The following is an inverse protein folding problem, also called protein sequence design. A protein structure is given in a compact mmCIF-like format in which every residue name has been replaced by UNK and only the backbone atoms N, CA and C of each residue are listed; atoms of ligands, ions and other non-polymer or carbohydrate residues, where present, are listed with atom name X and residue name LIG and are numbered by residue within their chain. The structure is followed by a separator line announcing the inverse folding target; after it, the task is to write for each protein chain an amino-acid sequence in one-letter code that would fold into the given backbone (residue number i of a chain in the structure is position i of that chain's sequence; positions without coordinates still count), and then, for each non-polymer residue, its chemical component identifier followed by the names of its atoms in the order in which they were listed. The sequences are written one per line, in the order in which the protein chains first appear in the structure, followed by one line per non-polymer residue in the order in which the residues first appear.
data_IF_120551001038
#
_entry.id   IF_120551001038
#
_cell.length_a   1.000
_cell.length_b   1.000
_cell.length_c   1.000
_cell.angle_alpha   90.00
_cell.angle_beta   90.00
_cell.angle_gamma   90.00
#
_symmetry.space_group_name_H-M   'P 1'
#
loop_
_entity.id
_entity.type
_entity.pdbx_description
1 polymer ?
#
# COMPACT_ATOMS: atom_id res chain seq x y z
N UNK A 1 17.94 3.45 -11.69
CA UNK A 1 18.55 2.46 -10.58
C UNK A 1 18.91 1.30 -10.57
N UNK A 2 19.91 0.62 -10.37
CA UNK A 2 20.29 -0.55 -10.60
C UNK A 2 19.60 -1.40 -9.57
N UNK A 3 19.42 -2.61 -10.01
CA UNK A 3 18.83 -3.50 -8.67
C UNK A 3 19.52 -4.46 -9.27
N UNK A 4 19.86 -5.18 -8.12
CA UNK A 4 20.81 -6.84 -7.98
C UNK A 4 19.88 -7.70 -7.78
N UNK A 5 19.77 -8.79 -8.54
CA UNK A 5 18.51 -9.75 -8.18
C UNK A 5 19.26 -11.01 -7.13
N UNK A 6 18.36 -11.88 -6.43
CA UNK A 6 19.24 -12.60 -5.66
C UNK A 6 19.92 -13.40 -6.54
N UNK A 7 20.24 -13.72 -7.47
CA UNK A 7 21.59 -14.57 -8.52
C UNK A 7 22.60 -13.33 -9.08
N UNK A 8 22.74 -12.33 -8.03
CA UNK A 8 23.45 -11.25 -8.77
C UNK A 8 23.77 -10.54 -10.22
N UNK A 9 22.90 -11.03 -10.58
CA UNK A 9 22.18 -10.44 -12.18
C UNK A 9 21.41 -8.79 -12.07
N UNK A 10 22.12 -7.86 -12.65
CA UNK A 10 21.75 -6.64 -12.40
C UNK A 10 20.59 -6.41 -13.64
N UNK A 11 19.67 -6.32 -13.29
CA UNK A 11 18.84 -4.95 -14.43
C UNK A 11 18.42 -3.87 -14.21
N UNK A 12 18.32 -3.00 -15.59
CA UNK A 12 17.73 -1.87 -15.21
C UNK A 12 16.53 -1.43 -16.12
N UNK A 13 15.90 -0.66 -15.48
CA UNK A 13 14.24 0.11 -16.14
C UNK A 13 14.78 1.38 -16.10
N UNK A 14 14.27 2.08 -17.57
CA UNK A 14 14.26 3.47 -17.53
C UNK A 14 13.16 4.03 -17.32
N UNK A 15 13.30 5.21 -16.33
CA UNK A 15 12.07 6.05 -15.83
C UNK A 15 11.29 6.50 -17.10
N UNK A 16 9.92 6.83 -16.91
CA UNK A 16 9.09 7.23 -18.55
C UNK A 16 8.80 8.62 -17.93
N UNK A 17 9.27 9.55 -16.89
CA UNK A 17 8.70 10.88 -16.52
C UNK A 17 10.51 11.63 -16.89
N UNK A 18 10.47 12.49 -16.62
CA UNK A 18 11.78 13.50 -16.44
C UNK A 18 11.96 13.39 -14.79
N UNK A 19 10.71 12.85 -14.02
CA UNK A 19 10.75 12.49 -12.65
C UNK A 19 11.54 11.22 -12.25
N UNK A 20 12.05 11.13 -11.09
CA UNK A 20 12.07 9.90 -10.24
C UNK A 20 11.55 8.66 -10.58
N UNK A 21 11.23 7.32 -10.32
CA UNK A 21 10.66 6.67 -10.22
C UNK A 21 11.12 6.42 -8.07
N UNK A 22 9.81 6.78 -7.74
CA UNK A 22 9.91 6.93 -5.79
C UNK A 22 9.72 5.69 -5.54
N UNK A 23 9.09 4.78 -5.16
CA UNK A 23 8.39 3.79 -5.05
C UNK A 23 7.92 2.56 -6.48
N UNK A 24 7.94 1.41 -5.62
CA UNK A 24 8.16 0.41 -6.45
C UNK A 24 7.63 -0.57 -5.47
N UNK A 25 6.87 -2.00 -6.16
CA UNK A 25 6.17 -3.14 -5.83
C UNK A 25 6.25 -4.27 -6.54
N UNK A 26 6.63 -4.88 -6.40
CA UNK A 26 6.38 -6.35 -7.09
C UNK A 26 5.21 -7.09 -7.34
N UNK A 27 4.85 -7.66 -8.21
CA UNK A 27 3.44 -8.43 -8.43
C UNK A 27 3.27 -9.51 -7.54
N UNK A 28 2.66 -10.35 -7.23
CA UNK A 28 2.31 -11.64 -6.09
C UNK A 28 3.20 -12.66 -7.34
N UNK A 29 2.85 -12.54 -8.46
CA UNK A 29 3.55 -13.72 -9.07
C UNK A 29 4.77 -13.47 -9.39
N UNK A 30 5.68 -12.16 -9.39
CA UNK A 30 6.71 -11.64 -9.07
C UNK A 30 7.01 -11.18 -10.76
N UNK A 31 6.18 -11.39 -11.73
CA UNK A 31 5.95 -11.30 -13.65
C UNK A 31 6.37 -9.55 -13.60
N UNK A 32 5.74 -8.67 -12.85
CA UNK A 32 5.68 -7.31 -13.03
C UNK A 32 5.93 -6.52 -11.64
N UNK A 33 6.52 -5.29 -11.91
CA UNK A 33 6.77 -4.47 -10.94
C UNK A 33 5.57 -3.46 -11.17
N UNK A 34 5.36 -2.81 -10.37
CA UNK A 34 4.05 -1.58 -10.31
C UNK A 34 5.45 -0.36 -9.52
N UNK A 35 5.50 0.78 -10.23
CA UNK A 35 6.33 1.87 -10.13
C UNK A 35 5.54 3.04 -10.04
N UNK A 36 5.25 4.17 -9.13
CA UNK A 36 4.99 5.09 -8.90
C UNK A 36 5.97 6.02 -8.83
N UNK A 37 5.84 6.81 -9.88
CA UNK A 37 6.26 8.26 -10.25
C UNK A 37 6.09 9.89 -9.65
N UNK A 38 6.93 11.20 -9.85
CA UNK A 38 6.05 12.04 -9.47
C UNK A 38 6.59 12.55 -10.86
N UNK A 39 5.12 13.81 -11.71
CA UNK A 39 5.65 13.81 -12.55
C UNK A 39 4.98 15.63 -12.59
N UNK A 40 4.98 16.23 -13.29
CA UNK A 40 4.12 17.37 -13.46
C UNK A 40 3.46 17.98 -14.26
N UNK A 41 2.20 18.53 -14.20
CA UNK A 41 1.46 18.74 -15.66
C UNK A 41 1.76 20.52 -15.37
N UNK A 42 1.15 21.31 -16.63
CA UNK A 42 1.26 22.72 -16.87
C UNK A 42 -0.15 22.78 -17.47
N UNK A 43 -1.05 23.32 -16.50
CA UNK A 43 -2.33 23.64 -16.75
C UNK A 43 -2.39 25.26 -17.73
N UNK A 44 -3.41 25.03 -18.28
CA UNK A 44 -3.70 26.28 -19.22
C UNK A 44 -3.53 27.07 -18.90
N UNK A 45 -4.13 28.20 -17.45
CA UNK A 45 -3.30 28.93 -17.10
C UNK A 45 -1.73 29.57 -16.54
N UNK A 46 -1.08 28.25 -16.76
CA UNK A 46 0.04 28.64 -16.98
C UNK A 46 1.03 27.88 -15.38
N UNK A 47 0.38 27.49 -14.56
CA UNK A 47 0.52 26.58 -12.93
C UNK A 47 0.90 25.58 -13.50
N UNK A 48 1.55 24.88 -12.27
CA UNK A 48 2.26 23.77 -12.39
C UNK A 48 2.09 22.51 -11.22
N UNK A 49 1.17 22.00 -11.82
CA UNK A 49 0.47 20.70 -10.93
C UNK A 49 1.27 19.49 -10.88
N UNK A 50 1.36 19.36 -9.35
CA UNK A 50 2.41 18.21 -9.43
C UNK A 50 1.23 17.17 -8.96
N UNK A 51 1.84 15.71 -9.95
CA UNK A 51 0.73 14.88 -10.19
C UNK A 51 1.67 13.07 -9.97
N UNK A 52 0.95 12.56 -9.77
CA UNK A 52 1.36 11.18 -9.60
C UNK A 52 1.20 9.86 -10.43
N UNK A 53 1.78 9.35 -10.67
CA UNK A 53 1.71 8.68 -12.57
C UNK A 53 2.28 7.38 -11.86
N UNK A 54 1.22 5.90 -11.74
CA UNK A 54 1.31 4.79 -11.84
C UNK A 54 1.88 4.38 -13.13
N UNK A 55 2.95 3.08 -13.02
CA UNK A 55 3.35 2.37 -14.21
C UNK A 55 3.40 0.79 -13.69
N UNK A 56 3.42 0.01 -14.70
CA UNK A 56 3.53 -1.79 -14.47
C UNK A 56 4.54 -2.07 -15.60
N UNK A 57 5.81 -2.50 -15.09
CA UNK A 57 6.90 -2.92 -15.55
C UNK A 57 6.37 -4.28 -16.30
N UNK A 58 6.57 -5.26 -17.49
CA UNK A 58 6.75 -6.53 -17.53
C UNK A 58 8.21 -6.97 -17.10
N UNK A 59 8.42 -7.55 -16.07
CA UNK A 59 10.07 -8.07 -15.79
C UNK A 59 10.69 -8.77 -17.17
N UNK A 60 9.99 -10.02 -17.89
CA UNK A 60 10.19 -10.52 -18.85
C UNK A 60 10.80 -9.50 -19.89
N UNK A 61 10.17 -8.45 -20.39
CA UNK A 61 10.68 -7.67 -21.81
C UNK A 61 10.95 -6.50 -21.52
N UNK A 62 10.82 -6.01 -20.35
CA UNK A 62 11.16 -4.93 -19.59
C UNK A 62 9.95 -3.70 -20.09
N UNK A 63 8.65 -4.10 -20.94
CA UNK A 63 8.11 -3.03 -21.13
C UNK A 63 7.16 -2.68 -20.02
N UNK A 64 7.41 -1.13 -19.89
CA UNK A 64 6.63 -0.59 -19.25
C UNK A 64 5.17 0.45 -19.54
N UNK A 65 4.10 0.22 -18.94
CA UNK A 65 2.99 0.91 -19.67
C UNK A 65 2.27 1.68 -18.16
N UNK A 66 1.46 2.86 -18.72
CA UNK A 66 0.69 3.62 -17.55
C UNK A 66 -0.53 2.82 -17.37
N UNK A 67 -0.92 2.67 -15.99
CA UNK A 67 -1.81 2.51 -15.39
C UNK A 67 -2.26 3.48 -15.38
N UNK A 68 -2.12 4.44 -14.48
CA UNK A 68 -2.89 5.59 -13.88
C UNK A 68 -1.96 6.77 -13.97
N UNK A 69 -2.81 8.03 -13.66
CA UNK A 69 -2.05 9.49 -13.24
C UNK A 69 -3.48 10.16 -12.87
N UNK A 70 -2.75 11.08 -11.65
CA UNK A 70 -3.65 12.05 -11.09
C UNK A 70 -3.11 12.84 -10.00
N UNK A 71 -3.65 14.18 -9.89
CA UNK A 71 -2.94 14.89 -9.00
C UNK A 71 -3.07 14.60 -7.54
N UNK A 72 -1.74 14.94 -7.13
CA UNK A 72 -0.96 14.86 -5.85
C UNK A 72 0.09 14.35 -5.81
N UNK A 73 0.72 14.03 -4.24
CA UNK A 73 2.18 13.67 -3.66
C UNK A 73 2.19 13.07 -3.52
N UNK A 74 3.27 12.28 -3.81
CA UNK A 74 4.32 10.81 -3.00
C UNK A 74 4.47 11.23 -1.87
N UNK A 75 3.70 10.52 -0.13
CA UNK A 75 4.40 10.69 0.63
C UNK A 75 5.51 9.97 0.71
N UNK A 76 6.47 10.37 2.37
CA UNK A 76 7.89 10.12 2.33
C UNK A 76 7.79 9.09 2.37
N UNK A 77 6.48 8.22 2.58
CA UNK A 77 6.88 6.21 3.38
C UNK A 77 5.90 6.42 2.48
N UNK A 78 5.26 5.07 2.23
CA UNK A 78 3.93 4.33 1.95
C UNK A 78 3.11 4.47 1.24
N UNK A 79 3.66 4.16 -0.01
CA UNK A 79 2.99 4.53 -1.18
C UNK A 79 1.97 3.70 -2.25
N UNK A 80 2.69 2.22 -2.71
CA UNK A 80 1.86 1.48 -3.71
C UNK A 80 2.21 0.10 -2.88
N UNK A 81 0.69 -0.93 -3.02
CA UNK A 81 0.99 -2.20 -2.27
C UNK A 81 -0.02 -3.11 -3.45
N UNK A 82 0.37 -4.10 -3.58
CA UNK A 82 -0.80 -5.14 -4.55
C UNK A 82 -1.82 -5.77 -3.60
N UNK A 83 -2.57 -6.54 -3.96
CA UNK A 83 -3.89 -7.17 -3.73
C UNK A 83 -3.02 -8.90 -3.67
N UNK A 84 -3.14 -9.31 -3.09
CA UNK A 84 -2.78 -10.72 -2.83
C UNK A 84 -3.03 -11.73 -4.07
N UNK A 85 -3.77 -11.52 -4.70
CA UNK A 85 -4.28 -12.62 -6.25
C UNK A 85 -3.46 -11.22 -7.67
N UNK A 86 -2.95 -10.57 -7.10
CA UNK A 86 -3.03 -9.21 -8.15
C UNK A 86 -3.33 -8.38 -8.84
N UNK A 87 -5.11 -8.40 -8.64
CA UNK A 87 -6.12 -7.50 -9.46
C UNK A 87 -6.37 -6.44 -9.11
N UNK A 88 -5.98 -6.27 -7.80
CA UNK A 88 -5.70 -4.36 -7.53
C UNK A 88 -4.69 -4.01 -7.11
N UNK A 89 -4.38 -2.69 -7.10
CA UNK A 89 -2.97 -1.80 -6.66
C UNK A 89 -3.53 -0.70 -5.63
N UNK A 90 -2.97 -0.91 -4.68
CA UNK A 90 -3.50 0.47 -3.80
C UNK A 90 -2.23 1.40 -3.60
N UNK A 91 -2.73 2.51 -4.10
CA UNK A 91 -1.47 3.43 -3.85
C UNK A 91 -2.24 4.75 -2.69
N UNK A 92 -1.42 4.88 -1.44
CA UNK A 92 -1.07 6.27 -0.66
C UNK A 92 -0.72 7.41 -1.31
N UNK A 93 -1.52 8.49 -1.23
CA UNK A 93 -0.80 9.77 -1.67
C UNK A 93 -1.34 11.21 -0.24
N UNK A 94 -0.75 12.03 -0.87
CA UNK A 94 -1.59 13.52 -0.29
C UNK A 94 -2.23 14.31 -1.22
N UNK A 95 -3.49 14.48 -1.30
CA UNK A 95 -4.33 15.16 -2.54
C UNK A 95 -3.66 17.13 -2.17
N UNK A 96 -4.25 17.53 -3.24
CA UNK A 96 -3.89 19.19 -3.29
C UNK A 96 -4.39 19.39 -1.99
N UNK A 97 -5.30 19.16 -0.87
CA UNK A 97 -5.41 20.02 0.07
C UNK A 97 -4.68 19.05 1.55
N UNK A 98 -3.42 18.45 0.93
CA UNK A 98 -2.63 18.01 2.08
C UNK A 98 -3.27 16.10 2.76
N UNK A 99 -4.32 15.99 2.30
CA UNK A 99 -5.14 14.84 2.71
C UNK A 99 -4.60 13.21 2.52
N UNK A 100 -4.15 12.47 3.53
CA UNK A 100 -4.00 10.96 2.94
C UNK A 100 -5.32 11.07 2.03
N UNK A 101 -4.98 10.05 1.23
CA UNK A 101 -5.56 9.78 0.31
C UNK A 101 -5.71 8.14 -0.37
N UNK A 102 -6.07 7.23 -0.19
CA UNK A 102 -5.90 5.82 -1.10
C UNK A 102 -6.92 5.52 -2.16
N UNK A 103 -5.84 5.80 -3.30
CA UNK A 103 -6.41 4.85 -4.35
C UNK A 103 -6.40 3.89 -4.99
N UNK A 104 -7.83 2.62 -5.33
CA UNK A 104 -7.14 2.10 -5.71
C UNK A 104 -7.92 1.54 -7.41
N UNK A 105 -6.63 1.00 -7.70
CA UNK A 105 -6.87 0.27 -9.40
C UNK A 105 -6.60 -0.94 -9.74
N UNK A 106 -7.54 -1.01 -10.57
CA UNK A 106 -8.32 -2.20 -11.60
C UNK A 106 -6.92 -2.47 -12.44
N UNK A 107 -5.63 -3.33 -12.28
CA UNK A 107 -4.54 -3.54 -12.79
C UNK A 107 -4.68 -4.18 -14.14
N UNK A 108 -5.79 -4.28 -14.80
CA UNK A 108 -5.76 -5.05 -16.18
C UNK A 108 -6.20 -3.72 -16.76
N UNK A 109 -7.07 -2.95 -16.29
CA UNK A 109 -7.40 -1.64 -17.13
C UNK A 109 -7.27 -0.45 -16.72
N UNK A 110 -6.62 -0.17 -15.45
CA UNK A 110 -6.00 0.75 -15.22
C UNK A 110 -7.07 1.89 -14.44
N UNK A 111 -8.45 1.25 -14.48
CA UNK A 111 -9.38 1.96 -14.16
C UNK A 111 -9.41 2.07 -12.52
N UNK A 112 -9.56 3.35 -11.67
CA UNK A 112 -10.22 3.81 -10.53
C UNK A 112 -10.98 3.03 -10.60
N UNK A 113 -10.89 2.10 -9.41
CA UNK A 113 -12.20 1.16 -8.57
C UNK A 113 -13.11 1.53 -7.34
N UNK A 114 -11.87 2.13 -6.89
CA UNK A 114 -12.33 2.89 -5.25
C UNK A 114 -11.22 4.32 -4.86
N UNK A 115 -11.46 5.06 -3.61
CA UNK A 115 -11.02 6.24 -3.64
C UNK A 115 -11.28 6.25 -2.63
N UNK A 116 -10.69 6.32 -1.34
CA UNK A 116 -10.92 6.73 0.05
C UNK A 116 -10.25 7.86 0.69
N UNK A 117 -10.92 9.16 1.02
CA UNK A 117 -10.04 10.17 1.75
C UNK A 117 -9.94 10.16 3.27
N UNK A 118 -8.92 11.16 3.84
CA UNK A 118 -8.82 10.50 5.32
C UNK A 118 -8.33 9.26 5.37
N UNK A 119 -7.80 8.62 4.71
CA UNK A 119 -7.21 7.02 5.17
C UNK A 119 -6.01 6.99 4.90
N UNK A 120 -5.43 6.55 6.15
CA UNK A 120 -3.60 5.66 5.82
C UNK A 120 -3.74 4.32 5.67
N UNK A 121 -2.50 3.76 5.34
CA UNK A 121 -2.50 2.16 4.75
C UNK A 121 -1.28 1.68 5.17
N UNK A 122 -1.03 0.34 5.37
CA UNK A 122 0.40 -0.21 6.01
C UNK A 122 1.11 -0.23 5.16
N UNK A 123 2.11 0.32 5.74
CA UNK A 123 3.43 0.15 5.15
C UNK A 123 4.59 -1.06 4.78
N UNK A 124 3.45 -1.80 3.91
CA UNK A 124 3.90 -3.19 3.34
C UNK A 124 3.61 -3.70 1.68
N UNK A 125 4.47 -3.65 1.25
CA UNK A 125 3.52 -3.71 -0.25
C UNK A 125 2.95 -5.04 -0.57
N UNK A 126 2.68 -5.84 0.43
CA UNK A 126 1.89 -7.16 0.50
C UNK A 126 1.32 -7.14 2.26
N UNK A 127 1.36 -6.32 2.83
CA UNK A 127 0.81 -6.20 4.57
C UNK A 127 -0.31 -5.72 4.84
N UNK A 128 -0.73 -4.56 3.23
CA UNK A 128 -1.98 -3.69 3.30
C UNK A 128 -3.11 -4.42 3.14
N UNK A 129 -2.90 -5.62 2.82
CA UNK A 129 -4.37 -6.61 1.79
C UNK A 129 -4.56 -7.89 2.97
N UNK A 130 -6.02 -7.97 3.19
CA UNK A 130 -6.52 -8.60 4.01
C UNK A 130 -6.85 -10.26 3.19
N UNK A 131 -7.38 -9.61 1.88
CA UNK A 131 -7.45 -11.02 0.85
C UNK A 131 -7.47 -9.53 -0.62
N UNK A 132 -8.17 -10.33 -1.59
CA UNK A 132 -8.25 -9.95 -2.96
C UNK A 132 -8.59 -8.22 -3.32
N UNK A 133 -10.04 -8.40 -2.05
CA UNK A 133 -11.08 -7.26 -2.01
C UNK A 133 -11.01 -6.57 -0.99
N UNK A 134 -10.29 -6.76 0.38
CA UNK A 134 -10.27 -6.01 1.56
C UNK A 134 -8.45 -5.23 1.72
N UNK A 135 -8.70 -4.36 2.31
CA UNK A 135 -7.48 -3.35 2.26
C UNK A 135 -7.32 -3.02 3.69
N UNK A 136 -6.79 -2.91 4.31
CA UNK A 136 -6.25 -2.45 5.59
C UNK A 136 -6.12 -0.94 5.59
N UNK A 137 -7.02 -0.17 6.64
CA UNK A 137 -6.88 1.36 6.62
C UNK A 137 -7.02 1.41 7.84
N UNK A 138 -6.67 3.16 8.07
CA UNK A 138 -6.70 3.71 9.43
C UNK A 138 -7.19 5.32 8.61
N UNK A 139 -8.04 5.75 9.61
CA UNK A 139 -8.62 6.68 9.35
C UNK A 139 -7.35 7.86 9.88
N UNK A 140 -7.10 9.25 8.65
CA UNK A 140 -5.65 10.06 9.33
C UNK A 140 -6.14 10.76 10.43
N UNK A 141 -5.06 10.64 11.34
CA UNK A 141 -5.34 10.92 12.72
C UNK A 141 -5.30 13.00 12.37
N UNK A 142 -6.32 13.91 13.01
CA UNK A 142 -5.74 14.89 12.59
C UNK A 142 -5.01 15.79 13.56
N UNK A 143 -4.41 15.27 14.46
CA UNK A 143 -3.17 15.89 15.32
C UNK A 143 -1.57 14.95 15.01
N UNK A 144 -2.12 13.73 13.77
CA UNK A 144 -0.80 13.85 13.01
C UNK A 144 -0.19 12.49 14.38
N UNK A 145 -0.69 12.65 15.90
CA UNK A 145 -0.30 11.87 16.63
C UNK A 145 -1.21 10.19 16.78
N UNK A 146 -0.92 9.13 16.26
CA UNK A 146 -1.29 8.00 15.87
C UNK A 146 -1.88 7.10 17.12
N UNK A 147 -2.85 7.95 17.83
CA UNK A 147 -3.11 7.76 19.27
C UNK A 147 -3.70 6.66 19.86
N UNK A 148 -3.54 5.68 20.98
CA UNK A 148 -3.99 4.27 21.25
C UNK A 148 -5.61 4.10 21.15
N UNK A 149 -5.67 3.46 19.98
CA UNK A 149 -7.53 3.69 19.92
C UNK A 149 -8.37 4.39 18.34
N UNK A 150 -7.00 4.34 17.41
CA UNK A 150 -7.20 4.54 15.94
C UNK A 150 -8.28 3.49 15.07
N UNK A 151 -9.24 3.39 14.79
CA UNK A 151 -9.91 1.85 14.42
C UNK A 151 -8.99 1.83 13.42
N UNK A 152 -9.11 0.10 13.52
CA UNK A 152 -8.54 -0.54 12.13
C UNK A 152 -9.69 -1.08 11.21
N UNK A 153 -9.63 -0.89 10.19
CA UNK A 153 -10.69 -0.78 9.22
C UNK A 153 -10.14 -1.88 8.44
N UNK A 154 -11.24 -2.64 7.27
CA UNK A 154 -11.46 -3.38 6.19
C UNK A 154 -12.07 -2.64 4.89
N UNK A 155 -11.46 -2.15 4.25
CA UNK A 155 -11.97 -1.49 3.20
C UNK A 155 -12.19 -2.61 2.27
N UNK A 156 -13.39 -3.06 1.94
CA UNK A 156 -13.77 -3.81 0.33
C UNK A 156 -13.73 -2.30 -0.62
N UNK A 157 -12.61 -2.86 -1.95
CA UNK A 157 -11.91 -2.09 -2.80
C UNK A 157 -13.30 -1.64 -4.01
N UNK A 158 -14.00 -3.13 -3.82
CA UNK A 158 -14.75 -2.89 -5.34
C UNK A 158 -16.17 -1.89 -4.70
N UNK A 159 -16.45 -2.36 -4.11
CA UNK A 159 -18.03 -1.59 -3.08
C UNK A 159 -17.46 -0.02 -2.41
N UNK A 160 -16.16 0.15 -2.59
CA UNK A 160 -15.84 1.34 -1.54
C UNK A 160 -16.32 1.52 -0.27
N UNK A 161 -17.09 0.79 0.37
CA UNK A 161 -17.51 0.38 2.17
C UNK A 161 -15.99 0.11 2.70
N UNK A 162 -15.99 0.60 4.13
CA UNK A 162 -15.79 0.05 5.39
C UNK A 162 -16.17 -0.39 6.22
N UNK A 163 -15.89 -1.01 7.11
CA UNK A 163 -15.81 -2.01 8.55
C UNK A 163 -14.30 -1.64 9.16
N UNK A 164 -15.12 -1.73 10.54
CA UNK A 164 -13.64 -1.78 11.68
C UNK A 164 -14.21 -3.25 11.87
N UNK A 165 -12.44 -3.50 11.93
CA UNK A 165 -11.88 -4.64 12.39
C UNK A 165 -11.79 -4.70 13.93
N UNK A 166 -12.52 -6.04 14.22
CA UNK A 166 -12.94 -5.98 15.88
C UNK A 166 -11.55 -6.55 16.42
N UNK A 167 -11.37 -5.57 17.59
CA UNK A 167 -9.85 -5.88 18.02
C UNK A 167 -10.06 -7.53 19.18
N UNK A 168 -9.06 -7.86 19.22
CA UNK A 168 -9.00 -9.07 20.20
C UNK A 168 -8.67 -8.55 21.82
N UNK A 169 -9.19 -8.07 22.37
CA UNK A 169 -9.34 -7.47 23.45
C UNK A 169 -8.38 -5.91 23.79
N UNK A 170 -8.50 -5.48 25.52
CA UNK A 170 -7.83 -4.17 25.38
C UNK A 170 -6.58 -4.37 25.97
N UNK A 171 -5.58 -4.36 24.91
CA UNK A 171 -4.09 -4.56 25.10
C UNK A 171 -3.12 -3.42 24.90
N UNK A 172 -2.00 -3.51 25.31
CA UNK A 172 -1.27 -1.92 25.05
C UNK A 172 -0.40 -2.09 23.49
N UNK A 173 -0.27 -0.84 23.35
CA UNK A 173 0.73 -0.47 21.88
C UNK A 173 1.75 -2.12 21.37
N UNK A 174 1.17 -2.57 20.57
CA UNK A 174 2.06 -3.62 19.98
C UNK A 174 2.02 -4.12 18.55
N UNK A 175 2.83 -4.95 17.67
CA UNK A 175 2.89 -5.22 16.69
C UNK A 175 1.41 -6.13 16.47
N UNK A 176 0.96 -5.90 15.35
CA UNK A 176 -0.34 -6.07 14.90
C UNK A 176 -0.30 -7.01 13.48
N UNK A 177 -1.31 -8.35 13.04
CA UNK A 177 -1.21 -8.86 12.21
C UNK A 177 -2.71 -8.57 11.68
N UNK A 178 -2.71 -9.30 10.22
CA UNK A 178 -4.50 -8.96 9.81
C UNK A 178 -4.56 -10.67 9.11
N UNK A 179 -5.38 -11.82 9.64
CA UNK A 179 -5.46 -12.80 8.99
C UNK A 179 -6.69 -13.27 8.90
N UNK A 180 -7.44 -13.85 8.25
CA UNK A 180 -8.69 -13.97 8.09
C UNK A 180 -10.20 -12.84 8.28
N UNK A 181 -9.45 -11.63 8.76
CA UNK A 181 -10.51 -10.66 8.62
C UNK A 181 -10.48 -10.35 9.75
N UNK A 182 -9.57 -10.84 10.77
CA UNK A 182 -9.34 -10.76 12.07
C UNK A 182 -7.82 -10.45 12.58
N UNK A 183 -7.76 -9.18 13.36
CA UNK A 183 -6.90 -8.64 13.99
C UNK A 183 -5.86 -9.32 15.09
N UNK A 184 -5.13 -10.37 14.81
CA UNK A 184 -4.11 -11.05 15.55
C UNK A 184 -2.92 -9.85 16.09
N UNK A 185 -3.28 -10.17 17.26
CA UNK A 185 -1.82 -10.31 18.42
C UNK A 185 -2.93 -9.50 19.38
N UNK A 186 -2.55 -8.51 20.47
CA UNK A 186 -0.37 -7.94 20.38
C UNK A 186 0.23 -8.77 20.31
N UNK A 187 1.22 -8.57 19.63
CA UNK A 187 2.92 -9.58 20.11
C UNK A 187 3.70 -8.06 20.71
N UNK A 188 4.12 -8.41 21.73
CA UNK A 188 5.29 -7.87 22.35
C UNK A 188 6.18 -6.96 20.59
N UNK A 189 6.81 -6.06 21.00
CA UNK A 189 7.32 -5.45 20.59
C UNK A 189 8.66 -6.22 20.54
N UNK A 190 9.49 -6.84 19.36
CA UNK A 190 10.25 -7.47 19.01
C UNK A 190 9.71 -9.20 19.52
N UNK A 191 8.54 -9.14 19.19
CA UNK A 191 8.28 -10.95 18.84
C UNK A 191 7.96 -11.23 18.02
N UNK A 192 7.81 -12.38 17.46
CA UNK A 192 7.71 -13.78 16.36
C UNK A 192 6.14 -14.37 16.89
N UNK A 193 4.89 -13.81 16.03
CA UNK A 193 3.99 -14.34 16.24
C UNK A 193 3.75 -14.98 15.55
N UNK A 194 2.32 -16.29 15.21
CA UNK A 194 2.23 -17.24 14.32
C UNK A 194 0.55 -17.31 14.36
N UNK A 195 -0.14 -17.60 13.56
CA UNK A 195 -1.42 -17.70 13.69
C UNK A 195 -2.12 -18.65 12.31
N UNK A 196 -3.24 -19.18 12.48
CA UNK A 196 -3.68 -19.94 11.30
C UNK A 196 -4.16 -18.92 10.38
N UNK A 197 -4.13 -19.12 8.77
CA UNK A 197 -4.37 -18.37 7.88
C UNK A 197 -5.67 -17.59 7.75
N UNK A 198 -7.02 -18.21 8.65
CA UNK A 198 -7.95 -17.96 9.02
C UNK A 198 -8.23 -17.17 10.53
N UNK A 199 -6.84 -16.84 10.72
CA UNK A 199 -7.05 -15.56 12.06
C UNK A 199 -6.62 -16.48 13.26
N UNK A 200 -6.89 -17.55 13.13
CA UNK A 200 -6.82 -18.69 14.56
C UNK A 200 -5.51 -18.92 15.37
N UNK A 201 -6.37 -18.86 16.70
CA UNK A 201 -4.90 -19.80 17.00
C UNK A 201 -3.60 -19.10 17.49
N UNK A 202 -3.66 -17.71 17.45
CA UNK A 202 -2.80 -17.26 17.58
C UNK A 202 -1.61 -17.29 18.36
N UNK A 203 -0.43 -17.09 18.85
CA UNK A 203 0.71 -17.84 19.30
C UNK A 203 1.53 -17.13 19.42
N UNK A 204 2.54 -16.69 20.37
CA UNK A 204 4.02 -16.09 20.26
C UNK A 204 4.98 -16.87 20.04
N UNK A 205 5.88 -17.19 19.29
CA UNK A 205 6.67 -17.69 19.40
C UNK A 205 8.50 -17.60 19.49
N UNK A 206 8.60 -16.56 19.67
CA UNK A 206 9.27 -15.85 19.95
C UNK A 206 9.14 -14.62 20.40
N UNK A 207 10.16 -14.20 21.37
CA UNK A 207 10.15 -12.59 21.89
C UNK A 207 11.61 -12.71 22.64
N UNK A 208 12.78 -11.72 22.10
CA UNK A 208 13.56 -11.00 22.50
C UNK A 208 13.54 -10.53 23.85
N UNK A 209 14.18 -10.89 24.95
CA UNK A 209 14.23 -10.05 26.51
C UNK A 209 15.47 -9.26 26.03
N UNK A 210 15.15 -7.69 26.15
CA UNK A 210 15.98 -6.62 26.08
C UNK A 210 16.93 -6.93 27.68
#
# INVERSE_FOLDING_TARGET
MVRTLADGTGTRFDAWTDGSDLWAAFSPDGRSLAVLSADTARASDGTVEDLLTVGVIDLATGDRRRLWSGPGRAPAERVISWSPGGGHLSVLHENLDEEFTVTVLDTGSGIRVSHFTEREVLSCPQGAWCSDRELVMFPEHPDGDEGPGTPTLAGDVVSGTARQLERAGALPASCFAVAGGQQIGPFPPYGIGTATLDGCGPRLLLTTRR
#
